data_IF_752292219477
#
_entry.id   IF_752292219477
#
_cell.length_a   1.000
_cell.length_b   1.000
_cell.length_c   1.000
_cell.angle_alpha   90.00
_cell.angle_beta   90.00
_cell.angle_gamma   90.00
#
_symmetry.space_group_name_H-M   'P 1'
#
loop_
_entity.id
_entity.type
_entity.pdbx_description
1 polymer ?
#
# COMPACT_ATOMS: atom_id res chain seq x y z
N UNK A 1 11.11 -12.60 -18.55
CA UNK A 1 9.34 -12.87 -18.19
C UNK A 1 8.95 -12.06 -17.14
N UNK A 2 8.24 -11.01 -16.93
CA UNK A 2 7.60 -10.22 -16.02
C UNK A 2 6.88 -11.57 -14.98
N UNK A 3 7.01 -11.54 -13.84
CA UNK A 3 6.68 -12.38 -12.90
C UNK A 3 5.38 -11.90 -12.53
N UNK A 4 4.09 -12.69 -12.98
CA UNK A 4 2.73 -12.38 -12.21
C UNK A 4 2.05 -13.74 -11.72
N UNK A 5 1.52 -13.10 -10.65
CA UNK A 5 1.24 -14.64 -9.49
C UNK A 5 -0.27 -14.53 -10.15
N UNK A 6 -0.92 -15.69 -10.14
CA UNK A 6 -2.16 -16.21 -10.15
C UNK A 6 -3.20 -15.16 -9.20
N UNK A 7 -4.46 -14.81 -9.73
CA UNK A 7 -5.14 -14.06 -8.61
C UNK A 7 -5.49 -14.92 -7.62
N UNK A 8 -5.53 -14.29 -6.16
CA UNK A 8 -5.90 -15.11 -5.08
C UNK A 8 -7.10 -14.51 -4.49
N UNK A 9 -8.01 -15.37 -3.70
CA UNK A 9 -9.10 -14.73 -3.14
C UNK A 9 -8.26 -14.56 -1.78
N UNK A 10 -8.71 -13.27 -1.32
CA UNK A 10 -8.31 -12.81 0.27
C UNK A 10 -9.68 -12.35 0.89
N UNK A 11 -9.94 -12.74 2.55
CA UNK A 11 -10.85 -12.81 2.88
C UNK A 11 -10.79 -12.01 4.08
N UNK A 12 -11.58 -10.97 4.65
CA UNK A 12 -11.06 -10.44 5.60
C UNK A 12 -12.64 -9.94 5.95
N UNK A 13 -12.53 -8.36 6.93
CA UNK A 13 -13.68 -8.49 7.72
C UNK A 13 -14.09 -7.22 6.75
N UNK A 14 -15.12 -7.45 6.67
CA UNK A 14 -15.71 -6.37 5.79
C UNK A 14 -16.58 -5.32 6.78
N UNK A 15 -17.08 -4.08 6.09
CA UNK A 15 -17.78 -3.23 6.97
C UNK A 15 -18.99 -3.91 7.52
N UNK A 16 -19.27 -3.32 8.95
CA UNK A 16 -20.35 -4.32 9.86
C UNK A 16 -20.08 -5.39 10.16
N UNK A 17 -18.73 -5.59 10.23
CA UNK A 17 -18.08 -6.98 10.94
C UNK A 17 -18.71 -8.37 9.73
N UNK A 18 -19.58 -7.91 8.58
CA UNK A 18 -19.25 -9.34 7.65
C UNK A 18 -17.97 -9.71 7.39
N UNK A 19 -18.16 -10.96 7.04
CA UNK A 19 -17.26 -11.84 5.59
C UNK A 19 -17.22 -10.91 4.24
N UNK A 20 -16.48 -10.59 3.72
CA UNK A 20 -15.66 -9.54 2.74
C UNK A 20 -14.28 -10.72 1.74
N UNK A 21 -15.05 -10.12 0.31
CA UNK A 21 -13.56 -10.73 -0.13
C UNK A 21 -13.24 -9.93 -1.42
N UNK A 22 -12.23 -10.12 -1.62
CA UNK A 22 -11.62 -9.75 -2.77
C UNK A 22 -10.79 -10.29 -3.42
N UNK A 23 -9.65 -10.35 -4.91
CA UNK A 23 -9.10 -10.97 -5.18
C UNK A 23 -7.61 -9.83 -4.95
N UNK A 24 -6.55 -10.09 -4.65
CA UNK A 24 -5.23 -10.13 -4.93
C UNK A 24 -4.25 -10.77 -6.07
N UNK A 25 -3.38 -9.70 -6.48
CA UNK A 25 -2.28 -10.62 -7.73
C UNK A 25 -0.74 -9.86 -7.11
N UNK A 26 -0.34 -10.20 -6.96
CA UNK A 26 1.39 -9.40 -7.19
C UNK A 26 2.01 -9.82 -8.66
N UNK A 27 2.36 -8.36 -9.04
CA UNK A 27 3.60 -8.42 -10.67
C UNK A 27 4.51 -7.88 -10.37
N UNK A 28 5.57 -8.16 -11.46
CA UNK A 28 7.34 -7.06 -11.02
C UNK A 28 6.96 -6.51 -12.82
N UNK A 29 7.67 -5.52 -12.69
CA UNK A 29 7.90 -4.26 -13.85
C UNK A 29 8.64 -5.12 -14.62
N UNK A 30 9.42 -5.15 -15.70
CA UNK A 30 10.42 -5.93 -16.24
C UNK A 30 11.38 -5.45 -16.26
N UNK A 31 11.89 -3.82 -16.19
CA UNK A 31 13.11 -2.83 -15.84
C UNK A 31 13.46 -2.39 -14.52
N UNK A 32 14.74 -2.25 -14.37
CA UNK A 32 15.14 -1.92 -13.27
C UNK A 32 15.33 -0.47 -13.25
N UNK A 33 14.87 -0.26 -11.66
CA UNK A 33 14.54 -1.07 -10.50
C UNK A 33 13.07 -1.40 -10.74
N UNK A 34 13.42 -3.07 -9.97
CA UNK A 34 12.00 -3.53 -10.85
C UNK A 34 10.91 -3.42 -9.65
N UNK A 35 9.61 -2.27 -9.97
CA UNK A 35 8.41 -2.12 -9.15
C UNK A 35 7.39 -3.58 -8.91
N UNK A 36 7.00 -3.67 -7.33
CA UNK A 36 5.90 -4.66 -7.04
C UNK A 36 4.71 -3.78 -7.22
N UNK A 37 4.22 -4.59 -7.95
CA UNK A 37 2.85 -3.84 -8.17
C UNK A 37 1.58 -4.92 -7.80
N UNK A 38 1.00 -4.22 -6.51
CA UNK A 38 -0.10 -4.86 -5.96
C UNK A 38 -1.37 -4.81 -7.01
N UNK A 39 -2.10 -5.85 -7.09
CA UNK A 39 -3.79 -5.19 -7.95
C UNK A 39 -4.26 -5.88 -7.02
N UNK A 40 -5.41 -5.21 -6.66
CA UNK A 40 -6.27 -5.43 -5.62
C UNK A 40 -7.46 -5.88 -6.76
N UNK A 41 -8.62 -6.83 -6.79
CA UNK A 41 -10.24 -6.10 -7.89
C UNK A 41 -10.65 -7.09 -6.91
N UNK A 42 -12.26 -6.14 -7.00
CA UNK A 42 -13.54 -6.51 -6.79
C UNK A 42 -13.94 -8.23 -7.05
N UNK A 43 -13.90 -8.53 -6.26
CA UNK A 43 -14.36 -10.58 -6.02
C UNK A 43 -16.04 -10.29 -6.61
N UNK A 44 -16.80 -9.43 -6.40
CA UNK A 44 -17.92 -9.45 -6.82
C UNK A 44 -18.91 -8.29 -6.27
N UNK A 45 -19.94 -7.58 -7.20
CA UNK A 45 -20.39 -6.41 -7.10
C UNK A 45 -20.96 -6.24 -5.44
N UNK A 46 -21.44 -7.18 -5.09
CA UNK A 46 -21.78 -7.06 -3.60
C UNK A 46 -21.02 -6.63 -2.76
N UNK A 47 -19.79 -6.82 -3.15
CA UNK A 47 -18.31 -6.82 -1.94
C UNK A 47 -17.77 -5.46 -2.24
N UNK A 48 -17.67 -4.72 -1.13
CA UNK A 48 -16.66 -3.51 -1.45
C UNK A 48 -15.72 -3.21 -2.33
N UNK A 49 -16.03 -2.51 -3.54
CA UNK A 49 -15.28 -2.10 -4.63
C UNK A 49 -13.55 -1.34 -3.61
N UNK A 50 -12.44 -2.08 -4.17
CA UNK A 50 -11.28 -1.94 -3.83
C UNK A 50 -11.35 -0.09 -4.24
N UNK A 51 -11.53 0.14 -5.27
CA UNK A 51 -11.45 1.84 -5.75
C UNK A 51 -11.97 2.73 -4.75
N UNK A 52 -13.33 2.85 -4.85
CA UNK A 52 -14.49 3.40 -3.82
C UNK A 52 -13.78 3.07 -2.41
N UNK A 53 -13.69 2.31 -1.82
CA UNK A 53 -14.08 1.89 -0.14
C UNK A 53 -12.30 1.60 0.40
N UNK A 54 -11.95 3.04 0.92
CA UNK A 54 -10.52 3.18 1.53
C UNK A 54 -10.41 2.23 2.60
N UNK A 55 -11.56 2.09 3.85
CA UNK A 55 -11.34 0.91 4.96
C UNK A 55 -10.42 -0.29 3.82
N UNK A 56 -11.72 -0.84 3.57
CA UNK A 56 -11.33 -2.63 2.69
C UNK A 56 -9.73 -2.62 2.32
N UNK A 57 -9.67 -1.63 1.32
CA UNK A 57 -8.30 -1.32 0.84
C UNK A 57 -7.20 -1.22 1.31
N UNK A 58 -6.85 -0.50 2.66
CA UNK A 58 -6.45 -0.31 3.22
C UNK A 58 -6.07 -1.81 4.17
N UNK A 59 -6.94 -1.74 4.33
CA UNK A 59 -6.67 -3.22 5.37
C UNK A 59 -6.17 -4.08 4.41
N UNK A 60 -6.71 -4.76 3.49
CA UNK A 60 -6.40 -5.74 2.67
C UNK A 60 -4.67 -5.55 1.92
N UNK A 61 -4.04 -4.34 1.75
CA UNK A 61 -2.64 -3.76 1.39
C UNK A 61 -1.97 -3.90 2.66
N UNK A 62 -1.99 -3.33 3.61
CA UNK A 62 -1.41 -4.05 4.62
C UNK A 62 -1.13 -5.44 5.22
N UNK A 63 -2.09 -6.38 4.60
CA UNK A 63 -2.00 -7.94 5.15
C UNK A 63 -1.01 -8.41 4.00
N UNK A 64 -1.13 -7.98 2.79
CA UNK A 64 -0.37 -8.37 1.79
C UNK A 64 1.01 -7.78 1.83
N UNK A 65 0.94 -6.86 2.09
CA UNK A 65 2.44 -5.89 2.58
C UNK A 65 3.18 -7.04 3.56
N UNK A 66 2.53 -7.13 4.54
CA UNK A 66 2.93 -8.19 6.13
C UNK A 66 3.34 -9.51 5.57
N UNK A 67 2.56 -10.41 4.79
CA UNK A 67 2.51 -11.49 4.80
C UNK A 67 3.56 -11.96 2.95
N UNK A 68 3.64 -10.87 2.17
CA UNK A 68 4.01 -11.55 0.67
C UNK A 68 4.85 -10.43 0.21
N UNK A 69 5.31 -9.30 0.63
CA UNK A 69 6.13 -8.49 0.52
C UNK A 69 6.93 -8.10 1.67
N UNK A 70 6.83 -8.80 2.59
CA UNK A 70 7.85 -8.29 3.68
C UNK A 70 9.29 -7.90 3.63
N UNK A 71 9.70 -6.34 3.78
CA UNK A 71 11.22 -6.24 3.63
C UNK A 71 11.53 -5.70 2.32
N UNK A 72 10.27 -6.05 1.68
CA UNK A 72 10.41 -4.44 0.06
C UNK A 72 10.26 -3.04 0.45
N UNK A 73 10.96 -2.51 0.24
CA UNK A 73 11.05 -1.10 0.03
C UNK A 73 9.75 -0.63 -0.53
N UNK A 74 9.28 0.26 0.19
CA UNK A 74 8.16 0.54 -0.01
C UNK A 74 8.24 1.92 -1.47
N UNK A 75 8.92 2.36 -1.63
CA UNK A 75 9.16 3.17 -2.99
C UNK A 75 9.20 2.42 -3.94
N UNK A 76 9.10 1.06 -3.67
CA UNK A 76 9.31 0.18 -5.27
C UNK A 76 8.05 -1.00 -4.91
N UNK A 77 6.98 -0.24 -4.37
CA UNK A 77 5.58 -1.26 -4.84
C UNK A 77 4.39 -0.02 -4.87
N UNK A 78 4.03 -0.16 -5.74
CA UNK A 78 2.72 0.39 -6.39
C UNK A 78 1.77 -0.33 -6.35
N UNK A 79 0.27 0.07 -6.01
CA UNK A 79 -0.92 -0.29 -5.64
C UNK A 79 -1.88 -0.11 -6.94
N UNK A 80 -2.74 -1.04 -7.97
CA UNK A 80 -3.55 -0.32 -8.45
C UNK A 80 -5.11 -1.45 -7.41
N UNK A 81 -6.05 -0.20 -7.87
CA UNK A 81 -7.48 -1.01 -7.58
C UNK A 81 -8.34 -1.21 -8.49
N UNK A 82 -9.15 -2.16 -9.02
CA UNK A 82 -9.37 -2.60 -10.20
C UNK A 82 -11.33 -2.83 -9.81
N UNK A 83 -12.09 -2.50 -10.25
CA UNK A 83 -13.48 -2.77 -10.24
C UNK A 83 -14.14 -2.54 -11.23
N UNK A 84 -15.20 -2.83 -11.66
CA UNK A 84 -16.54 -3.04 -12.98
C UNK A 84 -16.39 -1.33 -13.63
N UNK A 85 -15.67 -0.19 -13.04
CA UNK A 85 -15.53 1.00 -13.61
C UNK A 85 -14.42 1.18 -14.20
N UNK A 86 -13.45 0.40 -14.18
CA UNK A 86 -11.76 0.34 -14.72
C UNK A 86 -10.65 -0.11 -13.46
N UNK A 87 -9.88 0.00 -14.04
CA UNK A 87 -8.52 -0.15 -12.80
C UNK A 87 -7.33 1.47 -12.73
N UNK A 88 -7.37 1.67 -11.55
CA UNK A 88 -6.57 2.90 -11.18
C UNK A 88 -5.51 2.63 -10.19
N UNK A 89 -4.33 3.53 -10.03
CA UNK A 89 -3.52 3.64 -10.16
C UNK A 89 -3.49 4.55 -8.41
N UNK A 90 -3.06 3.66 -6.73
CA UNK A 90 -3.16 4.92 -5.74
C UNK A 90 -1.90 5.25 -5.36
N UNK A 91 -1.68 6.00 -5.06
CA UNK A 91 -0.61 6.22 -3.80
C UNK A 91 -0.72 5.73 -2.07
N UNK A 92 0.05 5.67 -1.96
CA UNK A 92 -0.05 5.14 -0.07
C UNK A 92 0.87 5.61 0.92
N UNK A 93 0.61 5.94 1.42
CA UNK A 93 1.34 7.23 2.64
C UNK A 93 1.51 5.76 3.80
N UNK A 94 3.26 6.18 4.74
CA UNK A 94 3.32 5.69 5.78
C UNK A 94 3.06 6.14 6.86
N UNK A 95 2.32 5.13 7.93
CA UNK A 95 2.12 6.18 8.89
C UNK A 95 3.13 6.08 9.65
N UNK A 96 3.84 7.13 9.72
CA UNK A 96 4.94 7.61 10.87
C UNK A 96 5.12 7.69 12.41
N UNK A 97 3.54 7.80 12.99
CA UNK A 97 3.17 7.45 14.31
C UNK A 97 3.35 6.10 14.51
N UNK A 98 2.88 4.82 14.02
CA UNK A 98 3.32 3.39 13.43
C UNK A 98 4.36 2.76 13.34
N UNK A 99 5.39 3.53 12.96
CA UNK A 99 6.22 2.99 12.26
C UNK A 99 7.41 3.66 13.72
N UNK A 100 7.12 4.62 14.46
CA UNK A 100 7.89 5.15 15.57
C UNK A 100 7.76 3.96 17.00
N UNK A 101 6.01 3.71 17.24
CA UNK A 101 5.40 3.10 17.82
C UNK A 101 6.06 1.23 17.63
N UNK A 102 6.60 0.76 16.46
CA UNK A 102 7.24 -0.25 16.30
C UNK A 102 8.17 -0.73 16.43
N UNK A 103 9.37 0.80 17.11
CA UNK A 103 10.33 0.54 17.73
C UNK A 103 11.67 0.19 16.29
N UNK A 104 11.18 0.65 15.04
CA UNK A 104 12.42 0.89 14.14
C UNK A 104 13.01 2.26 13.81
N UNK A 105 14.06 1.71 13.27
CA UNK A 105 15.58 3.18 13.46
C UNK A 105 15.05 4.18 13.09
N UNK A 106 15.47 5.26 13.32
CA UNK A 106 15.13 6.67 12.86
C UNK A 106 15.78 7.57 14.04
N UNK A 107 16.10 8.51 13.52
CA UNK A 107 16.95 9.99 13.95
C UNK A 107 15.74 10.80 14.53
N UNK A 108 16.57 11.28 15.84
CA UNK A 108 15.48 12.35 16.56
C UNK A 108 16.75 13.83 16.39
N UNK A 109 16.36 14.88 15.91
CA UNK A 109 17.13 16.48 16.07
C UNK A 109 15.95 17.09 17.09
N UNK A 110 16.22 17.78 18.35
CA UNK A 110 15.45 18.52 18.93
C UNK A 110 15.86 20.03 18.10
N UNK A 111 14.75 20.17 17.43
CA UNK A 111 14.92 21.69 17.45
C UNK A 111 13.55 22.53 17.96
N UNK A 112 14.58 24.40 18.14
CA UNK A 112 13.46 24.91 18.92
C UNK A 112 12.70 25.69 17.69
N UNK A 113 11.84 25.42 17.90
CA UNK A 113 10.15 26.31 17.52
C UNK A 113 10.06 27.80 18.25
N UNK A 114 9.46 28.01 17.25
CA UNK A 114 8.57 30.11 17.86
C UNK A 114 7.93 29.69 19.14
N UNK A 115 7.78 30.59 19.69
CA UNK A 115 7.03 30.59 20.81
C UNK A 115 6.96 29.92 22.26
N UNK A 116 8.42 28.89 22.34
CA UNK A 116 8.89 28.04 23.15
C UNK A 116 8.43 26.96 23.44
N UNK A 117 7.69 26.42 21.76
CA UNK A 117 7.65 25.16 21.74
C UNK A 117 8.77 24.48 21.23
N UNK A 118 8.95 23.07 21.78
CA UNK A 118 10.08 22.25 21.74
C UNK A 118 9.39 21.73 20.51
N UNK A 119 10.47 21.15 19.42
CA UNK A 119 9.80 20.63 18.59
C UNK A 119 11.02 19.34 18.32
N UNK A 120 10.33 18.06 18.01
CA UNK A 120 11.26 17.15 17.44
C UNK A 120 11.23 16.59 15.84
N UNK A 121 12.50 16.90 15.31
CA UNK A 121 12.53 16.62 13.72
C UNK A 121 13.23 14.99 13.75
N UNK A 122 11.86 13.96 13.23
CA UNK A 122 12.26 13.18 13.31
C UNK A 122 12.67 12.74 11.67
N UNK A 123 14.20 11.84 11.44
CA UNK A 123 14.72 11.61 9.85
C UNK A 123 14.63 9.87 9.89
N UNK A 124 13.52 9.25 8.67
CA UNK A 124 13.93 8.34 8.60
C UNK A 124 14.78 7.67 7.03
N UNK A 125 15.72 7.02 6.88
CA UNK A 125 16.09 6.57 6.04
C UNK A 125 14.86 6.15 5.04
N UNK A 126 14.71 6.48 3.68
CA UNK A 126 14.09 5.40 2.68
C UNK A 126 13.92 4.05 2.79
N UNK A 127 15.60 3.61 2.76
CA UNK A 127 15.43 1.99 2.99
C UNK A 127 15.02 1.25 4.00
N UNK A 128 14.79 2.19 5.07
CA UNK A 128 14.16 1.51 6.36
C UNK A 128 12.56 1.49 6.40
N UNK A 129 11.99 2.23 5.35
CA UNK A 129 10.70 2.14 4.80
C UNK A 129 10.23 1.00 4.07
N UNK A 130 10.24 0.23 4.35
CA UNK A 130 9.77 -1.43 4.23
C UNK A 130 8.44 -2.13 4.58
N UNK A 131 7.54 -2.49 3.64
CA UNK A 131 6.62 -3.67 3.67
C UNK A 131 6.80 -4.62 5.35
N UNK A 132 5.79 -4.27 5.83
CA UNK A 132 5.43 -4.90 6.94
C UNK A 132 6.54 -4.17 8.29
N UNK A 133 7.28 -3.17 8.14
CA UNK A 133 7.82 -2.20 9.14
C UNK A 133 7.04 -0.82 9.74
N UNK A 134 6.03 -0.61 8.96
CA UNK A 134 4.79 0.51 9.27
C UNK A 134 3.97 0.06 8.22
N UNK A 135 2.31 0.70 8.78
CA UNK A 135 1.23 0.40 8.21
C UNK A 135 1.10 1.74 7.65
N UNK A 136 0.65 1.53 6.11
CA UNK A 136 0.25 2.45 4.97
C UNK A 136 -1.25 2.82 5.35
N UNK A 137 -1.39 4.01 4.42
CA UNK A 137 -2.61 4.44 4.32
C UNK A 137 -3.35 4.91 2.87
N UNK A 138 -4.28 4.74 2.35
CA UNK A 138 -5.15 5.45 1.05
C UNK A 138 -5.48 6.55 1.35
N UNK A 139 -5.32 6.84 2.37
CA UNK A 139 -6.65 8.11 2.96
C UNK A 139 -7.27 9.35 2.17
N UNK A 140 -5.62 9.89 1.63
CA UNK A 140 -5.55 10.84 0.99
C UNK A 140 -5.02 10.76 -0.76
N UNK A 141 -5.25 9.42 -1.13
CA UNK A 141 -5.06 9.06 -2.61
C UNK A 141 -6.16 9.01 -3.39
N UNK A 142 -5.76 9.95 -4.34
CA UNK A 142 -7.14 9.74 -5.38
C UNK A 142 -6.75 8.88 -5.92
N UNK A 143 -7.70 8.96 -7.14
CA UNK A 143 -7.51 7.43 -8.39
C UNK A 143 -6.85 8.11 -9.28
N UNK A 144 -5.94 7.79 -10.19
CA UNK A 144 -5.21 7.78 -10.89
C UNK A 144 -5.02 7.06 -12.13
N UNK A 145 -5.24 7.61 -13.84
CA UNK A 145 -4.83 6.58 -14.53
C UNK A 145 -2.97 5.58 -14.25
N UNK A 146 -3.50 4.16 -14.59
CA UNK A 146 -2.61 3.10 -14.14
C UNK A 146 -1.29 3.74 -14.86
N UNK A 147 -0.15 4.17 -14.52
CA UNK A 147 0.99 4.06 -15.43
C UNK A 147 1.43 3.09 -16.44
N UNK A 148 1.90 3.40 -17.84
CA UNK A 148 1.86 2.20 -18.73
C UNK A 148 2.94 1.69 -18.61
N UNK A 149 3.73 1.30 -17.48
CA UNK A 149 4.80 0.29 -17.35
C UNK A 149 4.04 -0.54 -15.96
N UNK A 150 2.85 0.03 -15.29
CA UNK A 150 2.16 -0.78 -14.08
C UNK A 150 1.27 -1.50 -14.85
N UNK A 151 0.84 -1.02 -15.70
CA UNK A 151 -0.48 -1.57 -16.53
C UNK A 151 0.42 -2.74 -17.58
N UNK A 152 1.30 -2.85 -17.76
CA UNK A 152 2.29 -3.61 -18.83
C UNK A 152 1.92 -4.70 -18.00
N UNK A 153 2.76 -4.84 -16.53
CA UNK A 153 2.87 -5.63 -15.72
C UNK A 153 1.80 -6.16 -15.51
N UNK A 154 0.55 -5.73 -15.52
CA UNK A 154 -0.84 -6.51 -15.20
C UNK A 154 -1.49 -6.84 -16.60
N UNK A 155 -0.74 -6.60 -17.79
CA UNK A 155 -1.67 -7.24 -18.76
C UNK A 155 -1.13 -8.81 -19.48
#
# INVERSE_FOLDING_TARGET
MPFQSPLQPIIYRGEHGRPSAMYYRIAFTEHEPWLAVIELSQAAADFPSPVVSVAPRDHVLNRVLEHDLRGVPLNLIKLVATDPTGSFGFEFTPDFHDYVRRDNRYEIHPEKARRGRVVERIEIDPENLTAGSVRVDTVHATAADVAPEVAAALA
#
